data_IF_189652003274
#
_entry.id   IF_189652003274
#
_cell.length_a   1.000
_cell.length_b   1.000
_cell.length_c   1.000
_cell.angle_alpha   90.00
_cell.angle_beta   90.00
_cell.angle_gamma   90.00
#
_symmetry.space_group_name_H-M   'P 1'
#
loop_
_entity.id
_entity.type
_entity.pdbx_description
1 polymer ?
#
# COMPACT_ATOMS: atom_id res chain seq x y z
N UNK A 1 -6.17 -11.85 -50.51
CA UNK A 1 -5.29 -12.22 -49.43
C UNK A 1 -5.06 -10.56 -49.35
N UNK A 2 -5.65 -9.35 -49.44
CA UNK A 2 -4.95 -7.93 -49.44
C UNK A 2 -6.09 -7.68 -48.17
N UNK A 3 -7.48 -8.41 -47.67
CA UNK A 3 -8.17 -7.97 -46.57
C UNK A 3 -7.40 -8.40 -45.58
N UNK A 4 -7.04 -9.60 -45.28
CA UNK A 4 -6.68 -9.90 -43.68
C UNK A 4 -5.41 -9.01 -42.99
N UNK A 5 -4.40 -8.18 -44.13
CA UNK A 5 -3.45 -7.62 -43.88
C UNK A 5 -3.55 -5.99 -42.92
N UNK A 6 -5.10 -5.90 -44.09
CA UNK A 6 -5.05 -4.29 -43.31
C UNK A 6 -6.11 -4.33 -41.68
N UNK A 7 -6.81 -5.55 -41.96
CA UNK A 7 -7.72 -6.11 -40.47
C UNK A 7 -6.52 -5.79 -39.30
N UNK A 8 -5.62 -7.01 -39.74
CA UNK A 8 -4.06 -7.12 -38.56
C UNK A 8 -3.58 -5.59 -38.57
N UNK A 9 -3.40 -4.58 -39.19
CA UNK A 9 -2.94 -2.96 -39.30
C UNK A 9 -3.72 -2.80 -38.56
N UNK A 10 -4.96 -2.94 -38.98
CA UNK A 10 -6.13 -2.12 -37.83
C UNK A 10 -5.96 -2.59 -36.50
N UNK A 11 -6.03 -3.70 -36.04
CA UNK A 11 -6.54 -4.31 -34.99
C UNK A 11 -5.02 -3.46 -34.52
N UNK A 12 -3.53 -3.98 -34.84
CA UNK A 12 -2.12 -3.60 -34.11
C UNK A 12 -2.32 -2.18 -33.60
N UNK A 13 -2.65 -1.45 -34.30
CA UNK A 13 -2.82 0.39 -34.20
C UNK A 13 -3.88 0.39 -33.04
N UNK A 14 -4.92 0.00 -33.04
CA UNK A 14 -6.20 -0.09 -31.84
C UNK A 14 -5.29 -0.26 -30.70
N UNK A 15 -4.74 -2.00 -30.32
CA UNK A 15 -4.05 -2.79 -29.69
C UNK A 15 -2.99 -1.41 -28.86
N UNK A 16 -2.13 -0.84 -29.70
CA UNK A 16 -1.15 0.28 -29.70
C UNK A 16 -1.40 1.17 -29.18
N UNK A 17 -2.75 1.58 -29.58
CA UNK A 17 -3.40 3.24 -28.71
C UNK A 17 -4.10 2.82 -27.23
N UNK A 18 -4.44 1.56 -27.36
CA UNK A 18 -5.05 1.12 -25.99
C UNK A 18 -3.63 0.93 -25.27
N UNK A 19 -2.43 0.34 -25.34
CA UNK A 19 -1.26 0.06 -24.56
C UNK A 19 -1.19 1.29 -23.91
N UNK A 20 -0.80 2.47 -25.16
CA UNK A 20 0.16 3.63 -24.55
C UNK A 20 -1.14 4.24 -23.97
N UNK A 21 -2.76 4.47 -24.03
CA UNK A 21 -3.73 4.70 -23.13
C UNK A 21 -3.73 4.25 -21.52
N UNK A 22 -3.55 2.92 -21.42
CA UNK A 22 -3.15 2.13 -20.46
C UNK A 22 -1.91 2.63 -19.80
N UNK A 23 -0.97 2.70 -20.29
CA UNK A 23 0.23 3.54 -19.90
C UNK A 23 0.06 4.87 -19.51
N UNK A 24 -0.65 5.57 -20.37
CA UNK A 24 -0.67 6.93 -19.63
C UNK A 24 -1.92 7.49 -18.35
N UNK A 25 -2.88 6.41 -18.48
CA UNK A 25 -3.98 7.03 -17.71
C UNK A 25 -4.05 5.69 -16.68
N UNK A 26 -3.26 4.41 -16.42
CA UNK A 26 -3.69 3.63 -15.54
C UNK A 26 -2.40 3.55 -14.45
N UNK A 27 -1.69 4.37 -14.45
CA UNK A 27 -0.45 4.61 -13.37
C UNK A 27 -0.31 5.38 -12.19
N UNK A 28 -1.00 6.89 -12.25
CA UNK A 28 -0.44 7.92 -11.56
C UNK A 28 -1.34 8.07 -10.66
N UNK A 29 -2.56 8.54 -10.45
CA UNK A 29 -3.53 8.56 -9.08
C UNK A 29 -4.50 7.91 -8.85
N UNK A 30 -5.48 6.98 -9.20
CA UNK A 30 -5.98 5.79 -8.30
C UNK A 30 -4.84 4.39 -7.74
N UNK A 31 -3.55 4.34 -8.34
CA UNK A 31 -3.14 3.68 -8.07
C UNK A 31 -2.02 3.93 -6.94
N UNK A 32 -1.45 5.10 -6.96
CA UNK A 32 -0.86 5.98 -5.99
C UNK A 32 -1.73 6.25 -4.71
N UNK A 33 -3.25 6.35 -4.94
CA UNK A 33 -3.97 6.72 -3.90
C UNK A 33 -3.80 5.12 -2.93
N UNK A 34 -4.37 3.91 -4.11
CA UNK A 34 -4.19 2.77 -2.79
C UNK A 34 -2.63 2.34 -2.16
N UNK A 35 -2.24 2.83 -2.86
CA UNK A 35 -0.67 2.80 -2.30
C UNK A 35 -0.80 3.93 -0.52
N UNK A 36 -1.27 4.93 -1.14
CA UNK A 36 -0.85 5.59 -0.22
C UNK A 36 -1.67 5.10 1.31
N UNK A 37 -2.69 5.06 0.88
CA UNK A 37 -4.04 4.26 2.07
C UNK A 37 -3.27 3.34 2.37
N UNK A 38 -2.90 2.25 1.88
CA UNK A 38 -2.20 0.73 2.19
C UNK A 38 -1.39 1.46 3.38
N UNK A 39 -0.38 2.31 3.04
CA UNK A 39 0.55 3.18 3.84
C UNK A 39 -0.04 3.51 5.19
N UNK A 40 -1.06 4.50 5.22
CA UNK A 40 -2.02 4.56 5.85
C UNK A 40 -2.45 3.81 7.27
N UNK A 41 -3.38 2.83 6.33
CA UNK A 41 -3.71 1.57 6.96
C UNK A 41 -2.83 0.54 7.87
N UNK A 42 -1.99 0.42 7.24
CA UNK A 42 -0.94 -0.70 8.10
C UNK A 42 -0.39 0.44 9.44
N UNK A 43 0.13 1.53 9.71
CA UNK A 43 0.46 2.52 10.19
C UNK A 43 -0.83 2.38 11.19
N UNK A 44 -2.16 2.79 11.42
CA UNK A 44 -3.38 2.73 12.09
C UNK A 44 -3.80 1.78 12.28
N UNK A 45 -3.53 0.13 11.62
CA UNK A 45 -3.78 -0.79 12.14
C UNK A 45 -2.84 -1.43 13.00
N UNK A 46 -1.30 -0.83 13.07
CA UNK A 46 -0.30 -1.60 14.37
C UNK A 46 -0.82 -0.41 15.46
N UNK A 47 -1.18 0.41 15.57
CA UNK A 47 -1.83 1.47 16.53
C UNK A 47 -2.62 1.14 17.39
N UNK A 48 -3.98 0.63 16.47
CA UNK A 48 -4.75 0.03 17.30
C UNK A 48 -4.93 -1.13 17.97
N UNK A 49 -4.22 -1.63 16.95
CA UNK A 49 -3.76 -3.30 18.09
C UNK A 49 -3.24 -3.36 18.89
N UNK A 50 -2.07 -2.79 19.27
CA UNK A 50 -0.94 -2.14 20.38
C UNK A 50 -2.16 -1.70 21.29
N UNK A 51 -2.46 -0.15 21.03
CA UNK A 51 -3.63 0.09 22.45
C UNK A 51 -4.49 -0.56 22.46
N UNK A 52 -5.12 -1.25 21.86
CA UNK A 52 -6.30 -2.97 21.95
C UNK A 52 -5.55 -3.22 22.57
N UNK A 53 -4.62 -3.99 22.70
CA UNK A 53 -3.84 -5.00 23.53
C UNK A 53 -3.45 -4.83 24.89
N UNK A 54 -2.67 -3.44 24.80
CA UNK A 54 -2.08 -2.70 25.88
C UNK A 54 -3.98 -2.18 26.69
N UNK A 55 -4.78 -1.69 26.37
CA UNK A 55 -6.07 -1.71 27.63
C UNK A 55 -6.49 -3.05 27.87
N UNK A 56 -6.43 -4.06 26.94
CA UNK A 56 -7.04 -5.39 27.65
C UNK A 56 -5.91 -5.65 28.77
N UNK A 57 -4.39 -5.54 28.17
CA UNK A 57 -3.69 -5.75 29.63
C UNK A 57 -3.76 -4.96 30.72
N UNK A 58 -4.03 -3.78 30.58
CA UNK A 58 -4.27 -2.75 31.57
C UNK A 58 -5.46 -3.12 32.71
N UNK A 59 -6.59 -3.65 31.84
CA UNK A 59 -7.91 -4.18 32.66
C UNK A 59 -7.71 -5.40 32.96
N UNK A 60 -6.69 -6.00 33.15
CA UNK A 60 -6.15 -7.83 33.55
C UNK A 60 -5.04 -7.20 34.48
N UNK A 61 -4.51 -6.62 34.87
CA UNK A 61 -3.34 -6.24 35.46
C UNK A 61 -3.81 -5.03 36.21
N UNK A 62 -4.98 -4.17 36.49
CA UNK A 62 -5.34 -3.04 37.01
C UNK A 62 -4.01 -2.00 36.86
N UNK A 63 -3.47 -2.27 35.58
CA UNK A 63 -2.27 -1.36 35.66
C UNK A 63 -2.59 0.08 34.97
N UNK A 64 -3.66 0.69 35.56
CA UNK A 64 -4.30 1.83 34.98
C UNK A 64 -3.29 3.08 34.55
N UNK A 65 -3.15 3.78 33.48
CA UNK A 65 -2.56 3.27 32.18
C UNK A 65 -1.25 3.13 31.46
N UNK A 66 -0.99 2.36 32.17
CA UNK A 66 0.55 2.25 31.94
C UNK A 66 1.06 1.56 30.38
N UNK A 67 0.22 0.44 30.67
CA UNK A 67 0.63 -0.68 29.66
C UNK A 67 0.01 0.15 28.33
N UNK A 68 -1.03 0.68 28.56
CA UNK A 68 -1.86 1.03 27.16
C UNK A 68 -0.66 2.23 26.20
N UNK A 69 -0.65 2.93 27.30
CA UNK A 69 0.59 3.84 27.15
C UNK A 69 1.98 3.41 26.38
N UNK A 70 2.33 2.21 26.82
CA UNK A 70 3.89 1.90 26.45
C UNK A 70 3.64 0.75 25.45
N UNK A 71 2.15 0.38 25.17
CA UNK A 71 1.95 -0.41 23.96
C UNK A 71 1.34 0.60 23.09
N UNK A 72 0.71 1.33 23.01
CA UNK A 72 0.77 2.51 22.16
C UNK A 72 2.20 3.20 21.46
N UNK A 73 2.90 3.65 22.23
CA UNK A 73 4.66 3.97 21.64
C UNK A 73 5.15 2.99 20.48
N UNK A 74 4.86 1.80 21.49
CA UNK A 74 5.76 0.22 20.93
C UNK A 74 4.83 -0.10 19.08
N UNK A 75 2.99 0.32 19.38
CA UNK A 75 2.55 0.43 18.11
C UNK A 75 3.20 1.30 17.02
N UNK A 76 2.99 2.26 17.39
CA UNK A 76 3.23 3.56 16.34
C UNK A 76 4.91 3.55 15.74
N UNK A 77 5.77 2.90 16.90
CA UNK A 77 7.24 2.57 16.38
C UNK A 77 7.19 1.36 15.45
N UNK A 78 6.23 0.12 15.99
CA UNK A 78 6.24 -0.89 14.72
C UNK A 78 5.37 -0.26 13.72
N UNK A 79 4.55 0.35 13.49
CA UNK A 79 3.34 1.16 12.11
C UNK A 79 4.96 1.80 10.99
N UNK A 80 5.37 2.86 12.11
CA UNK A 80 6.64 3.65 11.07
C UNK A 80 7.47 2.67 10.52
N UNK A 81 8.07 1.66 11.43
CA UNK A 81 8.73 0.52 10.61
C UNK A 81 8.54 0.12 9.43
N UNK A 82 7.29 -0.61 9.61
CA UNK A 82 6.48 -1.51 8.52
C UNK A 82 6.30 -0.14 7.27
N UNK A 83 5.71 0.63 7.58
CA UNK A 83 5.97 1.90 6.59
C UNK A 83 7.33 2.22 6.06
N UNK A 84 8.05 2.44 6.15
CA UNK A 84 9.82 2.54 5.79
C UNK A 84 10.29 1.34 4.92
N UNK A 85 10.06 0.15 6.23
CA UNK A 85 10.39 -1.17 5.41
C UNK A 85 9.61 -1.28 3.93
N UNK A 86 8.02 -1.03 3.58
CA UNK A 86 7.12 -1.02 2.49
C UNK A 86 7.64 -0.10 1.67
N UNK A 87 7.87 1.42 1.59
CA UNK A 87 8.78 2.35 0.92
C UNK A 87 10.57 1.75 0.21
N UNK A 88 11.22 1.40 1.59
CA UNK A 88 12.59 0.82 0.94
C UNK A 88 12.49 -0.09 -0.21
N UNK A 89 11.36 -1.14 0.21
CA UNK A 89 10.89 -2.71 -0.74
C UNK A 89 10.54 -1.83 -2.41
N UNK A 90 10.54 -0.83 -2.04
CA UNK A 90 9.39 -0.19 -3.77
C UNK A 90 10.68 0.42 -4.24
N UNK A 91 11.84 1.13 -3.19
CA UNK A 91 13.10 1.49 -4.07
C UNK A 91 14.14 0.47 -4.68
N UNK A 92 14.10 -1.10 -3.92
CA UNK A 92 14.85 -1.62 -4.51
C UNK A 92 14.26 -2.57 -5.47
N UNK A 93 12.84 -2.60 -6.09
CA UNK A 93 13.03 -2.94 -6.91
C UNK A 93 13.39 -2.24 -8.37
N UNK A 94 13.66 -1.01 -7.87
CA UNK A 94 14.29 -0.23 -9.06
C UNK A 94 15.68 -0.52 -9.55
N UNK A 95 16.09 -1.47 -8.84
CA UNK A 95 17.82 -1.47 -8.94
C UNK A 95 17.98 -2.81 -9.52
N UNK A 96 16.94 -3.82 -10.15
CA UNK A 96 16.73 -5.03 -10.30
C UNK A 96 16.42 -5.11 -11.68
#
# INVERSE_FOLDING_TARGET
MKNLKEISTRLEIAKKKIKKKQIKNNGSNVASLGKALKISTELVAAVVVGTTLGFILDNWLDTRPWLTISFFIMGVVAGILNVIKSAKKMHENFKK
#
